data_IF_203107880776
#
_entry.id   IF_203107880776
#
_cell.length_a   1.000
_cell.length_b   1.000
_cell.length_c   1.000
_cell.angle_alpha   90.00
_cell.angle_beta   90.00
_cell.angle_gamma   90.00
#
_symmetry.space_group_name_H-M   'P 1'
#
loop_
_entity.id
_entity.type
_entity.pdbx_description
1 polymer ?
#
# COMPACT_ATOMS: atom_id res chain seq x y z
N UNK A 1 -30.03 8.40 31.58
CA UNK A 1 -28.03 8.76 31.56
C UNK A 1 -27.78 8.97 30.36
N UNK A 2 -27.20 10.04 30.18
CA UNK A 2 -27.11 11.00 29.05
C UNK A 2 -26.39 9.87 28.32
N UNK A 3 -26.26 9.12 26.70
CA UNK A 3 -25.45 8.80 25.76
C UNK A 3 -24.55 10.35 25.59
N UNK A 4 -23.70 10.12 26.08
CA UNK A 4 -22.65 11.36 25.08
C UNK A 4 -22.45 11.32 23.52
N UNK A 5 -23.36 11.71 22.82
CA UNK A 5 -23.03 11.97 21.17
C UNK A 5 -21.60 12.28 21.35
N UNK A 6 -20.58 11.72 20.65
CA UNK A 6 -19.21 12.19 20.69
C UNK A 6 -19.09 13.17 19.73
N UNK A 7 -18.99 14.37 20.24
CA UNK A 7 -18.78 15.81 19.76
C UNK A 7 -18.10 15.79 18.83
N UNK A 8 -17.51 15.71 17.62
CA UNK A 8 -16.89 15.75 16.23
C UNK A 8 -15.19 14.93 15.95
N UNK A 9 -14.28 15.38 16.34
CA UNK A 9 -12.81 14.36 15.84
C UNK A 9 -12.67 13.55 16.81
N UNK A 10 -13.21 13.55 18.23
CA UNK A 10 -13.19 12.53 19.28
C UNK A 10 -14.10 11.62 18.91
N UNK A 11 -14.79 11.47 17.83
CA UNK A 11 -15.94 10.58 17.74
C UNK A 11 -15.29 9.63 16.82
N UNK A 12 -14.77 9.90 15.97
CA UNK A 12 -13.73 9.39 14.68
C UNK A 12 -12.96 8.38 15.53
N UNK A 13 -12.20 8.88 16.23
CA UNK A 13 -11.28 8.04 17.43
C UNK A 13 -11.92 7.06 18.16
N UNK A 14 -12.71 7.53 18.70
CA UNK A 14 -13.79 6.41 19.71
C UNK A 14 -14.62 5.17 18.54
N UNK A 15 -14.96 5.40 17.30
CA UNK A 15 -15.17 4.54 16.31
C UNK A 15 -14.60 3.63 15.96
N UNK A 16 -13.05 4.59 15.58
CA UNK A 16 -11.82 3.47 14.88
C UNK A 16 -11.56 2.44 16.31
N UNK A 17 -11.34 2.78 17.78
CA UNK A 17 -11.14 2.65 18.53
C UNK A 17 -11.55 1.04 19.27
N UNK A 18 -13.04 1.25 18.92
CA UNK A 18 -14.00 0.26 19.07
C UNK A 18 -14.33 -0.99 18.44
N UNK A 19 -13.91 -0.38 17.24
CA UNK A 19 -13.52 -1.45 15.73
C UNK A 19 -12.61 -2.48 16.34
N UNK A 20 -11.08 -1.40 16.52
CA UNK A 20 -9.88 -2.65 17.29
C UNK A 20 -10.09 -3.21 18.11
N UNK A 21 -11.26 -3.17 19.06
CA UNK A 21 -11.08 -3.55 20.46
C UNK A 21 -12.15 -4.71 20.57
N UNK A 22 -12.74 -4.42 20.21
CA UNK A 22 -13.76 -5.91 19.60
C UNK A 22 -14.22 -6.42 17.95
N UNK A 23 -13.80 -5.90 16.84
CA UNK A 23 -13.61 -5.68 15.68
C UNK A 23 -13.08 -6.71 14.59
N UNK A 24 -11.48 -6.84 14.91
CA UNK A 24 -10.08 -7.54 14.58
C UNK A 24 -10.46 -8.65 14.22
N UNK A 25 -11.17 -9.31 15.36
CA UNK A 25 -11.71 -10.76 15.14
C UNK A 25 -12.39 -11.86 14.20
N UNK A 26 -13.71 -10.49 14.14
CA UNK A 26 -14.40 -10.37 12.82
C UNK A 26 -14.14 -10.42 11.53
N UNK A 27 -13.37 -9.27 11.48
CA UNK A 27 -12.42 -8.97 9.78
C UNK A 27 -11.07 -8.81 10.01
N UNK A 28 -10.86 -9.97 9.90
CA UNK A 28 -9.21 -10.93 9.91
C UNK A 28 -8.70 -10.00 8.41
N UNK A 29 -9.14 -9.81 7.30
CA UNK A 29 -8.90 -9.80 6.40
C UNK A 29 -8.07 -8.15 6.30
N UNK A 30 -8.18 -7.59 7.37
CA UNK A 30 -7.79 -5.80 7.57
C UNK A 30 -6.92 -6.02 7.74
N UNK A 31 -6.43 -7.50 8.67
CA UNK A 31 -4.92 -7.91 9.70
C UNK A 31 -4.30 -8.36 8.50
N UNK A 32 -4.91 -9.19 8.05
CA UNK A 32 -4.08 -9.78 7.09
C UNK A 32 -3.47 -8.59 5.37
N UNK A 33 -4.03 -7.73 5.01
CA UNK A 33 -4.12 -6.51 4.75
C UNK A 33 -2.66 -6.38 4.85
N UNK A 34 -2.72 -5.50 6.40
CA UNK A 34 -1.74 -4.68 7.33
C UNK A 34 -0.07 -5.75 7.58
N UNK A 35 -0.30 -7.09 7.00
CA UNK A 35 0.99 -8.13 7.23
C UNK A 35 1.43 -8.03 5.83
N UNK A 36 0.81 -8.13 5.24
CA UNK A 36 1.06 -7.92 3.44
C UNK A 36 1.80 -6.42 3.38
N UNK A 37 1.14 -5.99 3.50
CA UNK A 37 2.00 -4.43 3.47
C UNK A 37 2.98 -4.33 4.13
N UNK A 38 3.17 -4.99 5.53
CA UNK A 38 4.55 -4.68 6.28
C UNK A 38 5.33 -5.78 5.78
N UNK A 39 5.13 -6.74 4.91
CA UNK A 39 5.87 -7.94 4.66
C UNK A 39 6.69 -7.27 3.13
N UNK A 40 5.72 -6.49 2.30
CA UNK A 40 6.09 -5.81 1.06
C UNK A 40 7.11 -4.43 1.55
N UNK A 41 6.66 -3.73 2.65
CA UNK A 41 7.85 -3.09 2.96
C UNK A 41 9.05 -4.05 3.25
N UNK A 42 9.66 -4.82 3.95
CA UNK A 42 10.39 -5.57 4.29
C UNK A 42 11.13 -6.13 2.97
N UNK A 43 10.62 -6.68 1.97
CA UNK A 43 11.09 -7.25 0.63
C UNK A 43 11.21 -6.27 -0.40
N UNK A 44 10.54 -5.07 -0.25
CA UNK A 44 11.36 -4.00 -1.08
C UNK A 44 12.32 -2.93 -0.01
N UNK A 45 12.56 -3.02 0.89
CA UNK A 45 13.92 -2.50 1.60
C UNK A 45 15.48 -3.66 1.21
N UNK A 46 14.90 -4.94 1.07
CA UNK A 46 15.79 -6.13 1.32
C UNK A 46 16.34 -6.52 -0.40
N UNK A 47 15.53 -6.01 -1.03
CA UNK A 47 15.46 -5.67 -2.46
C UNK A 47 17.11 -4.18 -3.06
N UNK A 48 16.05 -3.42 -2.45
CA UNK A 48 16.67 -2.04 -2.44
C UNK A 48 18.08 -1.79 -1.71
N UNK A 49 18.33 -2.72 -1.18
CA UNK A 49 20.01 -3.49 -0.47
C UNK A 49 20.65 -4.05 -0.56
N UNK A 50 20.07 -4.93 -1.69
CA UNK A 50 20.47 -6.29 -2.51
C UNK A 50 21.44 -5.40 -3.30
N UNK A 51 20.58 -4.80 -4.39
CA UNK A 51 21.62 -3.87 -5.53
C UNK A 51 22.05 -2.63 -5.01
N UNK A 52 22.13 -2.33 -3.83
CA UNK A 52 23.03 -1.04 -3.58
C UNK A 52 22.21 0.12 -4.17
N UNK A 53 20.63 0.24 -4.44
CA UNK A 53 20.42 1.83 -4.53
C UNK A 53 19.80 2.24 -3.79
N UNK A 54 20.13 1.80 -2.04
CA UNK A 54 19.23 2.44 -1.22
C UNK A 54 19.84 3.76 -1.57
N UNK A 55 18.45 4.53 -1.10
CA UNK A 55 19.24 6.04 -1.27
C UNK A 55 18.18 6.34 -0.17
N UNK A 56 18.23 7.15 0.96
CA UNK A 56 17.27 7.84 2.06
C UNK A 56 15.68 8.82 1.62
N UNK A 57 15.93 8.87 0.48
CA UNK A 57 14.89 9.80 -0.16
C UNK A 57 13.83 8.86 -1.10
N UNK A 58 13.97 7.64 -1.80
CA UNK A 58 13.85 6.76 -2.19
C UNK A 58 12.96 5.56 -1.26
N UNK A 59 13.99 5.71 -0.12
CA UNK A 59 13.15 4.73 1.24
C UNK A 59 12.21 5.39 1.94
N UNK A 60 12.09 6.64 2.28
CA UNK A 60 11.23 7.53 2.86
C UNK A 60 10.27 7.77 1.88
N UNK A 61 10.38 7.62 0.63
CA UNK A 61 8.78 7.78 -0.32
C UNK A 61 8.31 6.32 -0.10
N UNK A 62 8.69 5.67 -0.61
CA UNK A 62 8.20 3.99 -0.45
C UNK A 62 7.34 4.23 1.16
N UNK A 63 8.20 4.07 2.65
CA UNK A 63 7.71 4.31 3.46
C UNK A 63 6.09 4.93 3.63
N UNK A 64 6.55 6.27 3.20
CA UNK A 64 5.61 7.04 3.74
C UNK A 64 3.73 7.14 2.83
N UNK A 65 4.24 5.96 1.43
CA UNK A 65 3.12 5.76 1.00
C UNK A 65 2.30 4.21 1.11
N UNK A 66 3.16 3.69 1.90
CA UNK A 66 2.96 2.61 2.31
C UNK A 66 1.88 2.66 3.77
N UNK A 67 2.75 3.65 4.22
CA UNK A 67 2.29 4.11 5.79
C UNK A 67 1.01 4.69 5.95
N UNK A 68 1.02 5.37 4.96
CA UNK A 68 -0.24 6.32 4.25
C UNK A 68 -1.50 4.98 4.16
N UNK A 69 -1.32 3.97 3.22
CA UNK A 69 -2.32 2.98 2.91
C UNK A 69 -2.88 2.69 3.81
N UNK A 70 -1.79 2.01 4.89
CA UNK A 70 -2.32 1.59 6.14
C UNK A 70 -3.52 2.03 7.09
N UNK A 71 -2.98 3.23 7.21
CA UNK A 71 -3.59 4.38 8.24
C UNK A 71 -5.00 4.56 7.08
N UNK A 72 -5.49 5.16 6.20
CA UNK A 72 -6.18 4.81 5.30
C UNK A 72 -7.37 3.88 5.45
N UNK A 73 -6.78 2.75 5.39
CA UNK A 73 -7.48 1.38 5.18
C UNK A 73 -7.67 1.32 7.00
N UNK A 74 -6.73 1.59 7.82
CA UNK A 74 -6.96 0.96 9.21
C UNK A 74 -8.25 2.42 10.00
N UNK A 75 -8.13 3.37 9.27
CA UNK A 75 -8.83 4.34 9.77
C UNK A 75 -10.86 4.09 8.98
N UNK A 76 -10.62 4.09 7.72
CA UNK A 76 -11.55 4.20 6.80
C UNK A 76 -12.31 2.73 6.72
N UNK A 77 -11.70 1.94 6.87
CA UNK A 77 -12.47 0.56 7.03
C UNK A 77 -13.58 0.37 8.22
N UNK A 78 -13.20 0.70 9.61
CA UNK A 78 -14.86 1.23 10.03
C UNK A 78 -15.68 1.81 9.73
N UNK A 79 -15.60 2.84 9.45
CA UNK A 79 -16.20 4.03 8.80
C UNK A 79 -17.51 3.34 7.13
N UNK A 80 -16.74 2.50 6.50
CA UNK A 80 -17.41 2.04 5.81
C UNK A 80 -18.37 0.73 5.87
N UNK A 81 -18.13 0.17 7.11
CA UNK A 81 -18.89 -0.70 7.92
C UNK A 81 -20.47 0.12 8.17
N UNK A 82 -19.77 1.02 9.19
CA UNK A 82 -21.14 1.66 9.70
C UNK A 82 -21.88 2.39 8.41
N UNK A 83 -21.52 2.87 7.19
CA UNK A 83 -22.85 3.18 6.36
C UNK A 83 -23.06 2.06 5.50
N UNK A 84 -22.60 0.79 6.01
CA UNK A 84 -22.94 -0.56 5.47
C UNK A 84 -22.74 -0.80 3.61
N UNK A 85 -21.48 -0.44 3.65
CA UNK A 85 -20.82 -0.08 2.64
C UNK A 85 -19.51 -2.01 2.16
N UNK A 86 -19.95 -2.81 3.43
CA UNK A 86 -19.17 -3.82 3.68
C UNK A 86 -18.57 -4.50 2.60
N UNK A 87 -19.34 -5.20 1.14
CA UNK A 87 -19.01 -5.71 -0.19
C UNK A 87 -17.99 -4.82 -0.76
N UNK A 88 -18.29 -3.40 -0.33
CA UNK A 88 -17.26 -2.58 -1.52
C UNK A 88 -15.82 -2.56 -0.99
N UNK A 89 -15.44 -2.83 0.50
CA UNK A 89 -14.84 -2.33 1.44
C UNK A 89 -14.06 -3.55 1.50
N UNK A 90 -14.43 -4.99 0.83
CA UNK A 90 -14.14 -5.99 1.14
C UNK A 90 -13.84 -6.38 -0.33
N UNK A 91 -14.23 -6.04 -1.45
CA UNK A 91 -13.37 -6.31 -2.71
C UNK A 91 -12.05 -5.41 -3.05
N UNK A 92 -12.38 -4.10 -2.58
CA UNK A 92 -11.08 -3.07 -2.30
C UNK A 92 -9.97 -3.73 -2.12
N UNK A 93 -10.04 -4.46 -0.58
CA UNK A 93 -8.93 -4.54 -0.02
C UNK A 93 -8.19 -6.01 -0.65
N UNK A 94 -9.25 -6.82 -1.20
CA UNK A 94 -8.99 -8.09 -1.62
C UNK A 94 -8.12 -7.48 -3.30
N UNK A 95 -8.74 -6.50 -3.63
CA UNK A 95 -7.59 -6.00 -5.22
C UNK A 95 -6.47 -5.29 -4.61
N UNK A 96 -6.21 -4.76 -3.25
CA UNK A 96 -5.13 -4.54 -2.61
C UNK A 96 -4.05 -5.38 -2.47
N UNK A 97 -4.73 -6.72 -1.40
CA UNK A 97 -3.86 -8.15 -1.38
C UNK A 97 -3.52 -8.26 -2.83
N UNK A 98 -3.70 -8.21 -4.02
CA UNK A 98 -3.43 -8.66 -4.90
C UNK A 98 -2.59 -7.91 -6.21
N UNK A 99 -2.77 -6.35 -5.66
CA UNK A 99 -1.52 -5.35 -5.94
C UNK A 99 -0.55 -5.51 -5.28
N UNK A 100 -0.04 -5.45 -3.59
CA UNK A 100 0.60 -6.08 -2.88
C UNK A 100 1.57 -6.92 -3.22
N UNK A 101 0.70 -8.53 -3.65
CA UNK A 101 1.22 -9.31 -3.94
C UNK A 101 2.03 -9.65 -4.60
N UNK A 102 1.63 -9.07 -5.86
CA UNK A 102 2.31 -8.70 -7.24
C UNK A 102 4.00 -8.09 -6.88
N UNK A 103 3.66 -6.76 -6.35
CA UNK A 103 4.94 -6.12 -5.55
C UNK A 103 6.01 -6.96 -4.87
N UNK A 104 4.99 -7.91 -4.02
CA UNK A 104 6.32 -8.66 -2.97
C UNK A 104 6.62 -9.92 -4.19
N UNK A 105 5.33 -10.33 -5.22
CA UNK A 105 6.34 -11.37 -5.80
C UNK A 105 7.82 -11.04 -7.03
N UNK A 106 7.20 -9.75 -7.09
CA UNK A 106 8.36 -8.76 -8.32
C UNK A 106 9.46 -8.66 -7.01
N UNK A 107 9.80 -8.47 -6.15
CA UNK A 107 10.78 -8.24 -5.23
C UNK A 107 11.52 -9.54 -4.64
N UNK A 108 10.32 -10.66 -4.73
CA UNK A 108 11.30 -12.28 -4.87
C UNK A 108 11.60 -12.28 -5.94
N UNK A 109 11.27 -12.27 -6.70
CA UNK A 109 12.04 -12.25 -8.36
C UNK A 109 13.05 -11.44 -8.64
N UNK A 110 13.30 -10.36 -8.19
CA UNK A 110 14.58 -9.66 -8.13
C UNK A 110 15.69 -9.85 -6.96
N UNK A 111 15.53 -10.58 -6.19
CA UNK A 111 16.27 -11.25 -5.03
C UNK A 111 16.62 -12.58 -5.66
N UNK A 112 16.26 -13.29 -7.11
CA UNK A 112 16.29 -14.32 -7.34
C UNK A 112 15.81 -15.94 -6.06
N UNK A 113 14.87 -15.43 -5.77
CA UNK A 113 14.33 -16.21 -5.29
C UNK A 113 12.95 -16.97 -6.08
N UNK A 114 13.10 -18.22 -7.16
CA UNK A 114 11.99 -18.85 -8.02
C UNK A 114 11.14 -19.15 -6.99
N UNK A 115 10.10 -19.28 -7.47
CA UNK A 115 9.14 -19.33 -6.67
C UNK A 115 8.04 -20.37 -8.01
N UNK A 116 8.16 -21.89 -7.64
CA UNK A 116 7.26 -23.09 -8.31
C UNK A 116 6.19 -22.46 -8.46
N UNK A 117 5.65 -22.96 -9.76
CA UNK A 117 3.90 -22.25 -10.10
C UNK A 117 3.77 -21.11 -10.60
N UNK A 118 4.94 -19.83 -10.62
CA UNK A 118 4.50 -18.48 -10.81
C UNK A 118 5.15 -17.84 -11.93
N UNK A 119 6.39 -18.40 -11.19
CA UNK A 119 7.94 -18.42 -12.26
C UNK A 119 7.26 -18.63 -14.03
N UNK A 120 6.54 -19.75 -14.61
CA UNK A 120 6.13 -19.39 -16.01
C UNK A 120 5.44 -18.45 -16.64
N UNK A 121 4.66 -17.45 -15.24
CA UNK A 121 3.59 -16.39 -15.38
C UNK A 121 4.50 -15.05 -15.66
N UNK A 122 5.32 -15.01 -14.81
CA UNK A 122 6.15 -14.03 -14.36
C UNK A 122 7.01 -14.00 -15.66
N UNK A 123 7.88 -14.86 -15.82
CA UNK A 123 8.83 -14.85 -17.00
C UNK A 123 8.04 -14.29 -18.29
N UNK A 124 7.49 -14.72 -18.09
CA UNK A 124 6.03 -14.56 -19.85
C UNK A 124 5.36 -13.11 -19.95
N UNK A 125 5.37 -12.46 -18.84
CA UNK A 125 4.28 -11.05 -19.03
C UNK A 125 4.81 -9.96 -18.17
N UNK A 126 5.84 -10.52 -17.05
CA UNK A 126 6.57 -9.27 -16.54
C UNK A 126 7.78 -8.71 -17.25
N UNK A 127 7.11 -7.89 -18.45
CA UNK A 127 8.61 -7.19 -18.27
C UNK A 127 9.71 -6.75 -17.96
N UNK A 128 11.11 -7.32 -18.19
CA UNK A 128 12.10 -6.75 -17.44
C UNK A 128 12.13 -5.25 -17.21
N UNK A 129 11.52 -4.57 -18.25
CA UNK A 129 11.26 -3.24 -18.34
C UNK A 129 10.36 -2.35 -17.24
N UNK A 130 9.42 -3.58 -17.25
CA UNK A 130 8.33 -2.88 -15.76
C UNK A 130 9.28 -2.89 -14.42
N UNK A 131 10.13 -3.20 -14.20
CA UNK A 131 11.22 -3.55 -12.63
C UNK A 131 11.55 -1.96 -12.96
N UNK A 132 11.62 -0.69 -13.91
CA UNK A 132 11.62 0.44 -14.25
C UNK A 132 10.42 0.41 -14.06
N UNK A 133 9.31 0.39 -13.75
CA UNK A 133 8.16 1.09 -13.34
C UNK A 133 8.27 2.30 -11.71
N UNK A 134 8.41 3.55 -12.78
CA UNK A 134 8.36 5.03 -12.30
C UNK A 134 7.99 5.20 -10.48
N UNK A 135 9.51 5.23 -9.87
CA UNK A 135 9.28 5.58 -8.67
C UNK A 135 9.52 7.39 -8.44
N UNK A 136 9.69 7.71 -9.72
CA UNK A 136 8.63 9.15 -9.80
C UNK A 136 7.14 8.59 -10.70
N UNK A 137 6.23 9.73 -10.07
CA UNK A 137 5.73 10.74 -10.77
C UNK A 137 6.63 11.61 -11.33
N UNK A 138 7.43 11.77 -12.54
CA UNK A 138 8.01 12.49 -12.99
C UNK A 138 7.04 13.75 -12.83
N UNK A 139 7.00 14.49 -11.87
CA UNK A 139 6.40 15.84 -12.34
C UNK A 139 6.92 16.33 -14.12
N UNK A 140 5.79 16.77 -14.62
CA UNK A 140 5.52 17.42 -16.29
C UNK A 140 6.70 18.66 -15.89
N UNK A 141 8.44 18.44 -16.87
CA UNK A 141 9.27 18.83 -17.10
C UNK A 141 8.86 20.61 -17.46
N UNK A 142 9.04 21.34 -16.51
CA UNK A 142 8.29 23.07 -17.00
C UNK A 142 9.77 22.85 -18.60
N UNK A 143 8.69 22.78 -19.37
CA UNK A 143 8.79 23.78 -20.84
C UNK A 143 9.56 24.98 -20.39
N UNK A 144 11.24 24.88 -21.01
CA UNK A 144 11.72 26.13 -20.56
C UNK A 144 11.49 26.70 -22.09
N UNK A 145 10.39 27.71 -22.10
CA UNK A 145 10.53 28.82 -22.76
C UNK A 145 11.65 29.66 -23.34
N UNK A 146 12.57 28.95 -23.80
CA UNK A 146 13.84 30.10 -24.31
C UNK A 146 13.39 30.14 -25.81
N UNK A 147 12.92 31.83 -25.89
CA UNK A 147 13.67 32.53 -27.16
C UNK A 147 13.07 34.14 -26.76
N UNK A 148 13.92 34.62 -26.34
CA UNK A 148 14.07 36.05 -26.85
C UNK A 148 14.82 36.15 -27.24
N UNK A 149 14.48 36.56 -28.94
CA UNK A 149 15.58 37.01 -30.22
C UNK A 149 16.05 38.04 -29.48
N UNK A 150 17.07 38.16 -30.06
CA UNK A 150 18.32 39.11 -30.10
C UNK A 150 17.88 40.22 -31.16
#
# INVERSE_FOLDING_TARGET
MYQEEPDGIFGIIEVVRDFYDHGIDEHIIVFLLMAIVALDIILGVSRAWAYHEFSSRKWRKGLVSHTAMILIVAIGYPFTLYMNLAPVIDAFIISMMAAYGSSILASLSALGIEIPFIDQYIQRNVDREKFQLNEGLEEPKKLKKGAKKK
#
